data_IF_969842481026
#
_entry.id   IF_969842481026
#
_cell.length_a   1.000
_cell.length_b   1.000
_cell.length_c   1.000
_cell.angle_alpha   90.00
_cell.angle_beta   90.00
_cell.angle_gamma   90.00
#
_symmetry.space_group_name_H-M   'P 1'
#
loop_
_entity.id
_entity.type
_entity.pdbx_description
1 polymer ?
#
# COMPACT_ATOMS: atom_id res chain seq x y z
N UNK A 1 -7.30 14.80 3.23
CA UNK A 1 -5.99 13.93 2.23
C UNK A 1 -6.18 12.86 3.17
N UNK A 2 -6.68 11.74 2.34
CA UNK A 2 -6.80 10.67 3.34
C UNK A 2 -5.34 9.79 4.07
N UNK A 3 -4.71 9.75 4.84
CA UNK A 3 -4.01 8.78 5.14
C UNK A 3 -3.15 7.60 5.26
N UNK A 4 -2.28 7.10 4.72
CA UNK A 4 -1.96 5.75 4.47
C UNK A 4 -3.19 4.70 4.84
N UNK A 5 -3.28 4.95 6.60
CA UNK A 5 -4.57 4.04 6.89
C UNK A 5 -5.61 3.92 6.01
N UNK A 6 -6.14 4.99 5.50
CA UNK A 6 -7.45 5.55 4.68
C UNK A 6 -7.27 4.64 3.97
N UNK A 7 -6.78 4.86 2.96
CA UNK A 7 -6.26 3.99 1.71
C UNK A 7 -6.12 2.69 1.59
N UNK A 8 -5.55 2.30 2.68
CA UNK A 8 -5.00 1.06 3.12
C UNK A 8 -6.69 0.14 3.50
N UNK A 9 -7.29 0.47 4.20
CA UNK A 9 -8.81 -0.13 4.71
C UNK A 9 -9.46 0.07 3.35
N UNK A 10 -9.65 1.41 2.13
CA UNK A 10 -10.48 1.46 1.35
C UNK A 10 -10.33 0.37 -0.14
N UNK A 11 -8.91 0.00 0.41
CA UNK A 11 -8.21 -0.82 -1.26
C UNK A 11 -8.23 -2.01 -0.80
N UNK A 12 -7.65 -2.29 0.42
CA UNK A 12 -7.42 -3.98 0.80
C UNK A 12 -8.97 -4.33 1.83
N UNK A 13 -9.30 -3.59 2.71
CA UNK A 13 -10.40 -4.37 3.21
C UNK A 13 -11.23 -4.38 3.63
N UNK A 14 -11.91 -3.22 3.25
CA UNK A 14 -13.37 -2.79 3.36
C UNK A 14 -14.19 -3.32 1.84
N UNK A 15 -15.16 -4.06 2.01
CA UNK A 15 -15.60 -5.43 1.32
C UNK A 15 -14.88 -6.99 0.83
N UNK A 16 -13.77 -7.28 1.95
CA UNK A 16 -12.78 -7.83 1.97
C UNK A 16 -13.11 -8.65 3.05
N UNK A 17 -13.18 -8.07 4.22
CA UNK A 17 -13.38 -8.57 5.27
C UNK A 17 -13.49 -10.10 5.43
N UNK A 18 -14.70 -10.86 4.83
CA UNK A 18 -14.22 -12.02 4.93
C UNK A 18 -13.64 -12.78 4.09
N UNK A 19 -12.76 -12.57 3.35
CA UNK A 19 -11.33 -13.11 2.58
C UNK A 19 -10.77 -14.05 3.94
N UNK A 20 -10.29 -13.08 4.72
CA UNK A 20 -9.78 -13.04 5.68
C UNK A 20 -9.70 -14.84 6.99
N UNK A 21 -9.56 -15.29 6.70
CA UNK A 21 -10.28 -16.77 8.01
C UNK A 21 -9.76 -16.39 9.01
N UNK A 22 -8.65 -16.01 9.31
CA UNK A 22 -8.15 -15.69 10.74
C UNK A 22 -7.24 -14.28 10.95
N UNK A 23 -6.79 -13.96 11.91
CA UNK A 23 -5.87 -12.95 11.85
C UNK A 23 -4.09 -12.78 11.11
N UNK A 24 -3.80 -14.14 11.36
CA UNK A 24 -2.63 -14.43 10.01
C UNK A 24 -2.52 -14.17 8.68
N UNK A 25 -3.65 -14.73 8.22
CA UNK A 25 -4.17 -14.19 6.91
C UNK A 25 -4.22 -12.70 6.72
N UNK A 26 -4.85 -11.96 7.81
CA UNK A 26 -5.00 -10.78 7.55
C UNK A 26 -3.84 -10.00 7.68
N UNK A 27 -3.12 -10.20 8.77
CA UNK A 27 -1.73 -9.33 8.89
C UNK A 27 -0.58 -10.14 7.68
N UNK A 28 -0.68 -11.05 7.03
CA UNK A 28 0.15 -10.92 5.71
C UNK A 28 -0.38 -10.51 4.88
N UNK A 29 -1.86 -10.54 4.20
CA UNK A 29 -2.17 -8.95 3.74
C UNK A 29 -2.03 -7.61 3.76
N UNK A 30 -2.11 -7.68 4.77
CA UNK A 30 -1.34 -6.01 5.02
C UNK A 30 -0.19 -6.05 5.37
N UNK A 31 1.10 -7.05 5.39
CA UNK A 31 2.47 -6.65 4.92
C UNK A 31 2.57 -6.78 3.55
N UNK A 32 1.96 -7.55 2.67
CA UNK A 32 2.06 -7.40 1.29
C UNK A 32 1.90 -6.36 0.15
N UNK A 33 0.35 -5.36 1.30
CA UNK A 33 -0.04 -4.47 0.78
C UNK A 33 0.57 -3.03 1.27
N UNK A 34 1.57 -3.29 2.15
CA UNK A 34 2.44 -1.89 2.81
C UNK A 34 3.75 -2.50 1.69
N UNK A 35 4.39 -4.06 0.89
CA UNK A 35 5.22 -4.05 0.32
C UNK A 35 5.08 -3.27 -1.11
N UNK A 36 3.84 -3.86 -1.65
CA UNK A 36 3.17 -3.43 -2.75
C UNK A 36 3.03 -1.77 -2.99
N UNK A 37 2.76 -0.91 -1.69
CA UNK A 37 2.39 0.50 -1.57
C UNK A 37 3.70 0.85 -1.77
N UNK A 38 4.79 0.75 -1.19
CA UNK A 38 6.01 1.49 -0.99
C UNK A 38 7.16 0.94 -2.02
N UNK A 39 7.30 -0.34 -2.72
CA UNK A 39 7.78 -0.83 -3.87
C UNK A 39 7.21 -0.66 -5.24
N UNK A 40 5.88 -1.27 -5.24
CA UNK A 40 5.16 -1.39 -6.77
C UNK A 40 4.13 -0.50 -7.27
N UNK A 41 3.42 0.68 -6.62
CA UNK A 41 2.62 1.57 -6.39
C UNK A 41 2.86 2.49 -7.53
N UNK A 42 2.97 2.57 -8.73
CA UNK A 42 2.94 3.27 -9.94
C UNK A 42 2.24 4.30 -9.23
N UNK A 43 2.69 5.10 -8.99
CA UNK A 43 1.72 6.74 -9.20
C UNK A 43 1.94 7.41 -10.57
N UNK A 44 1.12 7.61 -11.45
CA UNK A 44 1.13 8.25 -12.58
C UNK A 44 1.71 9.71 -12.82
N UNK A 45 1.14 10.58 -11.14
CA UNK A 45 2.11 11.71 -10.97
C UNK A 45 3.37 11.49 -11.13
N UNK A 46 4.16 10.84 -10.91
CA UNK A 46 5.64 10.07 -10.58
C UNK A 46 6.32 10.20 -11.90
N UNK A 47 5.81 10.26 -13.15
CA UNK A 47 6.55 9.86 -14.43
C UNK A 47 7.17 8.18 -14.20
N UNK A 48 5.93 7.25 -13.56
CA UNK A 48 6.83 5.59 -13.41
C UNK A 48 7.08 5.07 -12.56
N UNK A 49 7.93 6.15 -11.24
CA UNK A 49 8.75 5.49 -10.51
C UNK A 49 8.00 5.53 -9.23
N UNK A 50 8.38 4.38 -9.09
CA UNK A 50 8.35 3.37 -7.20
C UNK A 50 8.06 5.24 -6.18
N UNK A 51 7.60 4.81 -5.27
CA UNK A 51 7.51 5.83 -4.31
C UNK A 51 8.56 6.06 -3.57
N UNK A 52 9.92 4.84 -3.27
CA UNK A 52 10.97 4.91 -2.67
C UNK A 52 12.21 5.29 -3.65
N UNK A 53 11.86 5.31 -5.00
CA UNK A 53 12.93 6.52 -5.79
C UNK A 53 12.60 7.64 -5.71
N UNK A 54 11.50 8.17 -5.73
CA UNK A 54 11.49 9.54 -5.21
C UNK A 54 11.58 9.95 -3.71
N UNK A 55 11.73 9.26 -3.01
CA UNK A 55 12.36 9.44 -1.34
C UNK A 55 13.74 9.87 -1.50
N UNK A 56 14.32 9.02 -2.06
CA UNK A 56 15.93 8.93 -2.95
C UNK A 56 16.38 10.19 -3.51
N UNK A 57 15.89 10.57 -4.25
CA UNK A 57 15.72 11.64 -5.49
C UNK A 57 15.59 13.51 -4.62
N UNK A 58 14.45 13.12 -3.55
CA UNK A 58 14.18 14.82 -2.74
C UNK A 58 15.10 14.92 -1.72
N UNK A 59 15.72 13.63 -1.16
CA UNK A 59 16.88 14.15 0.13
C UNK A 59 18.38 13.96 -0.38
N UNK A 60 18.56 14.14 -1.46
CA UNK A 60 19.83 14.65 -2.71
C UNK A 60 19.92 15.98 -2.44
#
# INVERSE_FOLDING_TARGET
MEGFFGILKREMFYGFEKNFKNLTELEQAIREYIDYYNNERIKIKLKGLAPIKYRELVLS
#
